data_IF_420660858294
#
_entry.id   IF_420660858294
#
_cell.length_a   1.000
_cell.length_b   1.000
_cell.length_c   1.000
_cell.angle_alpha   90.00
_cell.angle_beta   90.00
_cell.angle_gamma   90.00
#
_symmetry.space_group_name_H-M   'P 1'
#
loop_
_entity.id
_entity.type
_entity.pdbx_description
1 polymer ?
#
# COMPACT_ATOMS: atom_id res chain seq x y z
N UNK A 1 1.33 7.21 -8.17
CA UNK A 1 2.62 6.43 -8.39
C UNK A 1 2.90 5.90 -10.28
N UNK A 2 3.30 6.75 -10.97
CA UNK A 2 3.41 6.96 -12.54
C UNK A 2 4.70 5.66 -12.18
N UNK A 3 4.16 4.70 -13.18
CA UNK A 3 5.71 3.68 -13.39
C UNK A 3 6.25 4.13 -15.18
N UNK A 4 7.38 4.76 -15.54
CA UNK A 4 8.27 4.80 -16.29
C UNK A 4 8.86 3.62 -17.00
N UNK A 5 8.65 2.84 -17.91
CA UNK A 5 9.57 1.90 -17.88
C UNK A 5 10.45 2.57 -19.04
N UNK A 6 11.49 2.70 -19.08
CA UNK A 6 12.44 3.14 -20.17
C UNK A 6 13.73 1.80 -20.53
N UNK A 7 13.87 2.14 -21.89
CA UNK A 7 14.93 1.07 -22.21
C UNK A 7 15.82 1.96 -23.33
N UNK A 8 17.28 1.40 -22.98
CA UNK A 8 18.31 2.63 -23.30
C UNK A 8 18.40 2.47 -24.79
N UNK A 9 18.27 1.29 -25.41
CA UNK A 9 18.50 0.57 -26.88
C UNK A 9 17.48 1.75 -27.51
N UNK A 10 18.19 2.99 -28.25
CA UNK A 10 16.85 3.78 -28.97
C UNK A 10 17.21 2.63 -30.95
N UNK A 11 16.23 2.38 -30.80
CA UNK A 11 16.04 2.10 -32.97
C UNK A 11 14.50 2.94 -32.52
N UNK A 12 14.68 3.54 -33.58
CA UNK A 12 13.52 4.56 -34.13
C UNK A 12 12.74 4.09 -34.90
N UNK A 13 12.24 2.84 -35.35
CA UNK A 13 10.78 2.21 -36.31
C UNK A 13 9.64 2.09 -35.67
N UNK A 14 9.04 3.26 -36.18
CA UNK A 14 7.20 3.45 -35.81
C UNK A 14 7.06 2.42 -37.21
N UNK A 15 5.29 1.78 -36.37
CA UNK A 15 4.42 1.16 -36.74
C UNK A 15 3.29 1.53 -36.22
N UNK A 16 2.38 2.18 -37.35
CA UNK A 16 1.07 2.56 -36.60
C UNK A 16 0.00 1.45 -36.31
N UNK A 17 -0.61 1.89 -35.74
CA UNK A 17 -2.28 1.13 -35.35
C UNK A 17 -2.27 -0.23 -34.47
N UNK A 18 -3.04 0.23 -33.45
CA UNK A 18 -3.53 -1.15 -32.82
C UNK A 18 -4.79 -0.55 -31.93
N UNK A 19 -5.36 0.55 -32.31
CA UNK A 19 -6.71 0.65 -31.98
C UNK A 19 -7.73 -0.85 -32.41
N UNK A 20 -7.48 -1.33 -31.56
CA UNK A 20 -8.47 -2.77 -31.61
C UNK A 20 -7.72 -4.01 -30.42
N UNK A 21 -8.12 -3.57 -29.22
CA UNK A 21 -8.63 -4.54 -28.39
C UNK A 21 -9.33 -4.24 -27.02
N UNK A 22 -10.11 -3.09 -26.96
CA UNK A 22 -11.21 -3.29 -26.47
C UNK A 22 -12.70 -3.41 -26.15
N UNK A 23 -13.21 -4.59 -27.45
CA UNK A 23 -14.33 -5.07 -27.39
C UNK A 23 -14.40 -6.31 -27.84
N UNK A 24 -13.80 -7.00 -27.06
CA UNK A 24 -13.78 -9.21 -26.57
C UNK A 24 -14.04 -9.54 -25.73
N UNK A 25 -14.09 -8.66 -24.69
CA UNK A 25 -13.91 -9.18 -22.88
C UNK A 25 -15.59 -9.36 -22.54
N UNK A 26 -16.36 -8.80 -23.30
CA UNK A 26 -18.01 -9.78 -23.22
C UNK A 26 -18.17 -11.06 -24.08
N UNK A 27 -19.23 -11.97 -23.78
CA UNK A 27 -19.03 -13.40 -24.26
C UNK A 27 -18.20 -14.52 -24.44
N UNK A 28 -17.74 -15.21 -22.80
CA UNK A 28 -18.02 -17.02 -23.00
C UNK A 28 -18.26 -16.77 -21.47
N UNK A 29 -19.10 -17.61 -21.27
CA UNK A 29 -20.07 -18.52 -20.12
C UNK A 29 -18.59 -19.15 -19.34
N UNK A 30 -18.23 -18.95 -18.18
CA UNK A 30 -17.34 -19.48 -17.65
C UNK A 30 -17.95 -20.71 -16.34
N UNK A 31 -17.49 -22.03 -17.44
CA UNK A 31 -18.36 -23.03 -16.85
C UNK A 31 -17.37 -23.07 -15.00
N UNK A 32 -18.48 -22.90 -13.87
CA UNK A 32 -18.04 -23.71 -12.56
C UNK A 32 -18.11 -24.91 -12.84
N UNK A 33 -16.90 -25.60 -12.62
CA UNK A 33 -16.82 -26.51 -12.35
C UNK A 33 -16.28 -26.87 -10.21
N UNK A 34 -17.37 -26.93 -9.60
CA UNK A 34 -17.27 -27.35 -8.12
C UNK A 34 -15.86 -27.94 -7.53
N UNK A 35 -15.33 -26.47 -6.83
CA UNK A 35 -14.35 -26.88 -6.13
C UNK A 35 -14.99 -26.38 -4.49
N UNK A 36 -14.92 -28.06 -3.68
CA UNK A 36 -14.59 -27.91 -2.38
C UNK A 36 -15.05 -26.62 -1.48
N UNK A 37 -16.10 -26.39 -0.58
CA UNK A 37 -16.76 -25.26 0.00
C UNK A 37 -14.73 -24.63 0.42
N UNK A 38 -14.50 -23.79 0.08
CA UNK A 38 -13.93 -22.59 0.27
C UNK A 38 -14.20 -21.49 1.48
N UNK A 39 -14.37 -21.39 2.34
CA UNK A 39 -15.01 -20.20 2.98
C UNK A 39 -14.42 -19.11 2.00
N UNK A 40 -16.28 -18.22 2.30
CA UNK A 40 -16.02 -17.40 1.11
C UNK A 40 -14.69 -16.40 1.78
N UNK A 41 -13.95 -16.18 0.39
CA UNK A 41 -12.90 -15.71 0.78
C UNK A 41 -12.73 -14.01 0.82
N UNK A 42 -13.97 -13.35 0.54
CA UNK A 42 -14.20 -12.09 1.26
C UNK A 42 -14.65 -11.90 2.30
N UNK A 43 -14.97 -13.01 3.19
CA UNK A 43 -15.66 -12.69 4.08
C UNK A 43 -14.85 -12.51 5.73
N UNK A 44 -13.73 -12.40 6.22
CA UNK A 44 -13.16 -12.24 6.76
C UNK A 44 -12.24 -10.58 6.37
N UNK A 45 -12.62 -10.13 5.30
CA UNK A 45 -12.23 -8.85 5.11
C UNK A 45 -13.64 -7.87 5.60
N UNK A 46 -14.83 -8.47 5.05
CA UNK A 46 -16.24 -7.69 5.56
C UNK A 46 -16.56 -7.57 7.00
N UNK A 47 -15.64 -8.96 7.98
CA UNK A 47 -15.43 -9.30 9.08
C UNK A 47 -14.04 -7.71 9.55
N UNK A 48 -12.84 -7.56 8.88
CA UNK A 48 -12.30 -6.61 9.63
C UNK A 48 -13.20 -5.16 9.35
N UNK A 49 -13.75 -5.10 8.36
CA UNK A 49 -14.67 -3.57 8.29
C UNK A 49 -15.52 -3.77 8.88
N UNK A 50 -16.40 -4.22 8.96
CA UNK A 50 -17.45 -4.09 10.14
C UNK A 50 -16.94 -4.12 11.97
N UNK A 51 -15.69 -4.56 12.00
CA UNK A 51 -15.16 -4.55 13.23
C UNK A 51 -14.75 -3.19 13.36
N UNK A 52 -14.22 -2.57 12.09
CA UNK A 52 -13.83 -1.04 12.33
C UNK A 52 -15.21 -0.01 12.25
N UNK A 53 -15.70 -0.70 11.73
CA UNK A 53 -16.80 0.60 11.44
C UNK A 53 -17.24 1.10 12.63
N UNK A 54 -17.52 -0.67 13.48
CA UNK A 54 -18.79 -0.75 14.64
C UNK A 54 -17.75 0.04 15.61
N UNK A 55 -16.43 -0.03 15.96
CA UNK A 55 -15.05 1.19 16.77
C UNK A 55 -15.71 1.93 16.32
N UNK A 56 -15.21 3.02 14.90
CA UNK A 56 -15.52 4.42 14.57
C UNK A 56 -16.99 4.56 15.00
N UNK A 57 -17.93 4.35 14.92
CA UNK A 57 -19.32 4.40 15.14
C UNK A 57 -19.80 4.24 16.43
N UNK A 58 -18.71 3.82 17.34
CA UNK A 58 -19.16 4.13 18.96
C UNK A 58 -18.07 5.19 19.15
N UNK A 59 -17.17 5.65 18.73
CA UNK A 59 -16.39 7.05 18.78
C UNK A 59 -17.30 7.75 18.59
N UNK A 60 -17.88 7.92 17.36
CA UNK A 60 -18.44 8.98 17.26
C UNK A 60 -19.35 9.75 18.10
N UNK A 61 -20.38 7.93 18.53
CA UNK A 61 -21.39 8.39 19.38
C UNK A 61 -20.99 9.26 21.05
N UNK A 62 -19.83 8.58 21.13
CA UNK A 62 -19.20 9.03 22.73
C UNK A 62 -18.44 10.91 22.47
N UNK A 63 -17.85 11.28 21.55
CA UNK A 63 -17.03 12.27 21.19
C UNK A 63 -17.43 12.65 20.18
N UNK A 64 -18.25 12.60 19.53
CA UNK A 64 -18.78 13.89 17.97
C UNK A 64 -20.56 14.27 18.60
N UNK A 65 -20.92 13.07 19.22
CA UNK A 65 -22.47 12.64 19.76
C UNK A 65 -23.07 12.12 18.99
N UNK A 66 -24.62 12.19 19.77
CA UNK A 66 -25.53 11.08 18.57
C UNK A 66 -25.98 11.74 17.61
N UNK A 67 -26.12 13.22 17.60
CA UNK A 67 -26.69 13.84 16.45
C UNK A 67 -25.50 13.70 15.57
N UNK A 68 -23.97 13.59 15.33
CA UNK A 68 -23.31 13.36 14.81
C UNK A 68 -23.55 11.81 13.71
N UNK A 69 -23.55 11.20 14.91
CA UNK A 69 -23.68 9.87 14.02
C UNK A 69 -24.82 9.74 13.76
N UNK A 70 -25.72 10.00 14.06
CA UNK A 70 -27.17 9.70 12.95
C UNK A 70 -27.52 10.47 11.81
N UNK A 71 -26.62 11.62 11.95
CA UNK A 71 -26.06 11.93 10.65
C UNK A 71 -25.37 11.39 9.60
N UNK A 72 -24.33 10.70 9.54
CA UNK A 72 -23.33 10.13 9.62
C UNK A 72 -24.39 8.68 9.07
N UNK A 73 -25.09 8.13 9.29
CA UNK A 73 -25.81 7.05 9.44
C UNK A 73 -27.04 7.31 8.19
N UNK A 74 -27.39 7.97 8.47
CA UNK A 74 -28.59 8.96 7.53
C UNK A 74 -28.06 9.35 6.03
N UNK A 75 -26.69 9.37 6.04
CA UNK A 75 -25.78 9.68 4.66
C UNK A 75 -25.75 8.57 4.27
N UNK A 76 -25.27 7.76 4.56
CA UNK A 76 -24.54 6.41 4.25
C UNK A 76 -25.86 5.69 3.87
N UNK A 77 -27.22 5.39 4.33
CA UNK A 77 -28.41 4.66 4.09
C UNK A 77 -29.04 5.18 2.73
N UNK A 78 -29.27 6.73 3.01
CA UNK A 78 -29.24 7.77 1.31
C UNK A 78 -28.57 7.44 0.33
N UNK A 79 -27.47 7.31 0.68
CA UNK A 79 -26.14 7.27 -0.14
C UNK A 79 -26.29 6.28 -1.00
N UNK A 80 -26.74 5.05 -0.28
CA UNK A 80 -26.10 3.25 -0.57
C UNK A 80 -28.06 3.30 -1.55
N UNK A 81 -28.86 3.67 -1.19
CA UNK A 81 -30.25 3.31 -1.66
C UNK A 81 -30.34 3.97 -3.36
N UNK A 82 -29.53 5.11 -3.14
CA UNK A 82 -29.15 6.46 -4.52
C UNK A 82 -28.39 5.59 -5.59
N UNK A 83 -27.65 4.98 -4.60
CA UNK A 83 -26.69 4.22 -5.84
C UNK A 83 -27.20 2.77 -6.09
N UNK A 84 -27.80 2.35 -5.87
CA UNK A 84 -29.13 1.19 -6.04
C UNK A 84 -29.84 1.49 -7.16
N UNK A 85 -30.30 3.02 -7.63
CA UNK A 85 -30.88 3.54 -8.12
C UNK A 85 -32.74 4.33 -7.57
N UNK A 86 -32.38 4.43 -6.53
CA UNK A 86 -33.68 5.70 -5.75
C UNK A 86 -33.27 7.03 -6.21
N UNK A 87 -33.57 7.82 -6.78
CA UNK A 87 -33.69 9.25 -7.37
C UNK A 87 -34.96 9.80 -6.18
N UNK A 88 -35.53 9.69 -5.46
CA UNK A 88 -35.93 10.03 -3.97
C UNK A 88 -35.52 10.22 -3.15
N UNK A 89 -33.86 9.30 -2.80
CA UNK A 89 -33.28 9.00 -1.86
C UNK A 89 -32.02 9.90 -2.51
N UNK A 90 -31.77 10.08 -3.53
CA UNK A 90 -30.70 10.92 -4.08
C UNK A 90 -31.05 12.41 -3.64
N UNK A 91 -32.65 12.80 -4.22
CA UNK A 91 -33.00 14.23 -3.64
C UNK A 91 -32.40 15.02 -2.19
N UNK A 92 -33.14 13.56 -1.62
CA UNK A 92 -33.67 13.82 -0.22
C UNK A 92 -31.87 13.97 0.33
N UNK A 93 -31.12 12.93 0.20
CA UNK A 93 -29.60 13.05 0.59
C UNK A 93 -28.80 14.62 0.00
N UNK A 94 -29.04 15.73 -1.54
CA UNK A 94 -28.80 16.57 -1.55
C UNK A 94 -29.56 17.29 -0.80
N UNK A 95 -30.66 17.56 -0.35
CA UNK A 95 -31.55 18.66 0.71
C UNK A 95 -30.46 18.08 2.09
N UNK A 96 -30.22 17.13 2.85
CA UNK A 96 -29.72 16.74 4.00
C UNK A 96 -28.58 17.60 4.28
N UNK A 97 -27.41 17.37 2.76
CA UNK A 97 -26.02 18.17 2.92
C UNK A 97 -26.18 19.46 2.56
N UNK A 98 -27.18 19.98 2.07
CA UNK A 98 -27.47 21.12 1.73
C UNK A 98 -28.19 22.16 3.01
N UNK A 99 -28.38 21.53 3.88
CA UNK A 99 -28.80 21.92 5.02
C UNK A 99 -28.07 21.80 5.96
N UNK A 100 -27.18 21.14 6.37
CA UNK A 100 -25.71 20.48 7.01
C UNK A 100 -25.22 22.11 7.65
N UNK A 101 -25.21 22.37 9.01
CA UNK A 101 -24.47 23.76 9.30
C UNK A 101 -22.83 23.38 9.10
N UNK A 102 -22.28 24.33 8.70
CA UNK A 102 -20.69 24.50 8.13
C UNK A 102 -19.42 23.28 9.30
N UNK A 103 -20.00 23.67 10.51
CA UNK A 103 -18.95 23.38 11.61
C UNK A 103 -19.63 20.79 11.60
N UNK A 104 -21.32 21.08 11.64
CA UNK A 104 -21.39 19.44 11.33
C UNK A 104 -21.15 18.93 10.45
N UNK A 105 -20.78 19.49 8.82
CA UNK A 105 -20.73 19.17 7.65
C UNK A 105 -18.91 19.16 7.64
N UNK A 106 -18.11 19.56 8.80
CA UNK A 106 -16.58 19.40 9.29
C UNK A 106 -16.71 17.55 9.80
N UNK A 107 -17.28 17.61 10.50
CA UNK A 107 -17.39 16.17 11.09
C UNK A 107 -17.66 15.15 10.66
N UNK A 108 -18.81 15.46 9.60
CA UNK A 108 -19.41 14.67 8.85
C UNK A 108 -18.68 13.80 7.49
N UNK A 109 -18.29 14.79 6.75
CA UNK A 109 -16.64 14.64 5.88
C UNK A 109 -15.73 14.15 6.61
N UNK A 110 -14.88 14.52 7.86
CA UNK A 110 -14.10 13.60 8.65
C UNK A 110 -13.99 12.38 8.99
N UNK A 111 -15.40 12.09 9.04
CA UNK A 111 -16.11 10.88 9.64
C UNK A 111 -16.38 9.94 8.24
N UNK A 112 -16.65 10.26 7.24
CA UNK A 112 -16.38 9.64 5.72
C UNK A 112 -14.80 9.44 5.40
N UNK A 113 -13.93 10.49 5.76
CA UNK A 113 -12.52 10.34 5.38
C UNK A 113 -12.20 9.02 6.48
N UNK A 114 -12.61 9.05 7.83
CA UNK A 114 -11.84 8.15 8.62
C UNK A 114 -12.63 6.35 8.46
N UNK A 115 -13.86 6.28 8.05
CA UNK A 115 -14.57 5.24 7.55
C UNK A 115 -13.65 4.74 6.03
N UNK A 116 -13.15 5.45 4.90
CA UNK A 116 -12.36 5.43 3.63
C UNK A 116 -10.58 5.16 4.42
N UNK A 117 -10.50 5.72 4.80
CA UNK A 117 -9.12 4.86 5.91
C UNK A 117 -9.09 3.86 6.27
N UNK A 118 -10.20 3.63 7.30
CA UNK A 118 -10.29 2.33 8.07
C UNK A 118 -10.33 0.91 6.95
N UNK A 119 -11.43 1.73 5.80
CA UNK A 119 -12.16 0.27 5.10
C UNK A 119 -10.31 -0.09 4.13
N UNK A 120 -9.67 0.99 3.48
CA UNK A 120 -8.27 0.99 2.80
C UNK A 120 -7.37 -0.16 3.85
N UNK A 121 -7.28 0.26 5.04
CA UNK A 121 -6.60 -0.96 5.88
C UNK A 121 -6.96 -1.83 5.57
N UNK A 122 -8.39 -2.27 6.45
CA UNK A 122 -8.70 -3.64 6.25
C UNK A 122 -8.41 -3.81 4.79
N UNK A 123 -8.91 -3.50 3.54
CA UNK A 123 -8.73 -4.25 2.49
C UNK A 123 -6.80 -4.53 1.65
N UNK A 124 -6.06 -3.90 2.65
CA UNK A 124 -4.46 -3.53 1.98
C UNK A 124 -3.90 -4.84 3.02
N UNK A 125 -4.33 -5.19 4.59
CA UNK A 125 -4.04 -6.35 5.57
C UNK A 125 -4.83 -7.29 4.83
N UNK A 126 -6.03 -7.51 4.14
CA UNK A 126 -6.81 -8.61 3.99
C UNK A 126 -5.66 -8.98 2.31
N UNK A 127 -4.95 -8.63 1.41
CA UNK A 127 -4.33 -8.87 0.29
C UNK A 127 -3.31 -9.39 1.45
N UNK A 128 -2.75 -8.84 1.99
CA UNK A 128 -1.40 -9.67 2.90
C UNK A 128 -1.93 -11.11 3.55
N UNK A 129 -3.48 -10.56 4.11
CA UNK A 129 -3.37 -12.16 4.72
C UNK A 129 -3.71 -13.33 3.54
N UNK A 130 -4.09 -13.17 2.53
CA UNK A 130 -4.04 -13.96 1.22
C UNK A 130 -3.17 -14.12 1.00
N UNK A 131 -2.61 -12.62 0.72
CA UNK A 131 -0.80 -13.72 0.03
C UNK A 131 -0.17 -14.78 1.17
N UNK A 132 -0.13 -14.55 2.15
CA UNK A 132 0.19 -15.85 2.95
C UNK A 132 -0.52 -16.72 2.87
N UNK A 133 -2.13 -16.66 2.83
CA UNK A 133 -2.79 -17.68 3.10
C UNK A 133 -2.08 -18.92 2.01
N UNK A 134 -1.70 -18.19 0.84
CA UNK A 134 -1.46 -19.05 -0.71
C UNK A 134 -0.16 -19.44 -0.62
N UNK A 135 1.39 -18.44 0.30
CA UNK A 135 2.61 -19.36 0.61
C UNK A 135 2.28 -19.70 1.47
N UNK A 136 1.35 -20.31 2.31
CA UNK A 136 1.71 -21.46 3.30
C UNK A 136 1.55 -22.69 2.86
N UNK A 137 0.50 -23.06 1.71
CA UNK A 137 0.03 -24.19 1.31
C UNK A 137 1.46 -24.73 0.17
N UNK A 138 1.78 -25.63 0.10
CA UNK A 138 3.15 -26.15 -0.42
C UNK A 138 3.06 -26.86 -1.91
N UNK A 139 1.40 -26.74 -2.51
CA UNK A 139 0.53 -27.24 -3.70
C UNK A 139 -0.11 -26.08 -3.91
N UNK A 140 0.05 -24.73 -3.64
CA UNK A 140 -0.47 -23.57 -4.11
C UNK A 140 0.00 -23.34 -5.45
N UNK A 141 -1.21 -22.83 -6.89
CA UNK A 141 -0.42 -22.78 -8.06
C UNK A 141 0.31 -21.27 -7.40
N UNK A 142 1.65 -21.08 -8.63
CA UNK A 142 1.84 -19.98 -8.29
C UNK A 142 0.93 -18.69 -8.45
N UNK A 143 1.54 -17.73 -7.51
CA UNK A 143 0.37 -16.35 -6.93
C UNK A 143 0.27 -15.48 -8.37
N UNK A 144 -0.92 -15.03 -8.73
CA UNK A 144 -0.99 -14.14 -10.07
C UNK A 144 -0.13 -13.10 -10.12
N UNK A 145 0.16 -13.01 -11.17
CA UNK A 145 0.80 -11.67 -11.22
C UNK A 145 2.24 -11.37 -10.74
N UNK A 146 2.94 -13.07 -10.53
CA UNK A 146 4.10 -13.37 -9.78
C UNK A 146 5.06 -13.28 -10.67
N UNK A 147 6.44 -13.28 -10.77
CA UNK A 147 7.76 -13.97 -11.14
C UNK A 147 7.38 -15.05 -11.79
N UNK A 148 7.34 -16.17 -10.52
CA UNK A 148 6.83 -17.65 -10.79
C UNK A 148 5.65 -18.09 -11.28
N UNK A 149 4.72 -17.37 -11.71
CA UNK A 149 3.63 -17.57 -12.84
C UNK A 149 4.52 -16.87 -14.18
N UNK A 150 4.94 -15.95 -14.07
CA UNK A 150 5.42 -15.33 -15.48
C UNK A 150 6.46 -16.06 -15.98
N UNK A 151 7.87 -16.43 -14.97
CA UNK A 151 8.56 -17.63 -15.31
C UNK A 151 8.39 -18.99 -16.13
N UNK A 152 7.26 -19.40 -15.35
CA UNK A 152 6.43 -20.74 -15.85
C UNK A 152 5.54 -20.17 -17.13
N UNK A 153 4.86 -19.52 -17.07
CA UNK A 153 4.41 -19.03 -18.30
C UNK A 153 5.26 -18.82 -19.58
N UNK A 154 6.61 -18.08 -19.58
CA UNK A 154 7.06 -18.24 -20.51
C UNK A 154 8.20 -19.52 -20.94
N UNK A 155 8.28 -20.45 -19.84
CA UNK A 155 8.95 -21.80 -19.87
C UNK A 155 8.00 -22.62 -20.85
N UNK A 156 6.74 -22.17 -20.47
CA UNK A 156 5.68 -23.36 -21.12
C UNK A 156 5.26 -22.49 -22.80
N UNK A 157 5.80 -21.47 -23.21
CA UNK A 157 5.98 -20.94 -24.12
C UNK A 157 7.55 -20.83 -24.98
N UNK A 158 8.05 -21.98 -24.50
CA UNK A 158 9.43 -22.76 -25.52
C UNK A 158 10.49 -20.85 -25.14
N UNK A 159 10.61 -20.20 -24.11
CA UNK A 159 11.82 -19.89 -23.76
C UNK A 159 13.13 -20.29 -23.05
N UNK A 160 13.83 -20.51 -23.60
CA UNK A 160 15.40 -21.19 -22.89
C UNK A 160 15.50 -20.40 -22.12
N UNK A 161 16.12 -21.31 -20.59
CA UNK A 161 16.49 -20.87 -19.77
C UNK A 161 17.46 -20.07 -19.79
N UNK A 162 18.71 -20.06 -20.74
CA UNK A 162 19.38 -18.88 -20.72
C UNK A 162 19.15 -17.82 -21.01
N UNK A 163 17.97 -17.67 -22.14
CA UNK A 163 17.29 -16.67 -22.83
C UNK A 163 16.41 -15.36 -21.39
N UNK A 164 15.88 -16.85 -20.64
CA UNK A 164 15.13 -15.87 -19.12
C UNK A 164 16.28 -15.30 -18.24
N UNK A 165 17.23 -15.65 -18.05
CA UNK A 165 18.61 -15.75 -17.20
C UNK A 165 19.04 -14.53 -18.13
N UNK A 166 19.44 -14.29 -19.52
CA UNK A 166 19.90 -12.98 -20.18
C UNK A 166 18.80 -11.93 -19.83
N UNK A 167 17.37 -12.36 -20.13
CA UNK A 167 16.34 -10.86 -19.71
C UNK A 167 16.29 -10.37 -18.63
N UNK A 168 16.25 -11.30 -17.30
CA UNK A 168 16.53 -11.04 -15.94
C UNK A 168 17.70 -10.00 -15.55
N UNK A 169 18.82 -10.18 -16.21
CA UNK A 169 20.25 -9.75 -15.98
C UNK A 169 20.12 -8.30 -16.53
N UNK A 170 19.61 -8.45 -17.36
CA UNK A 170 19.44 -6.74 -18.75
C UNK A 170 18.11 -6.26 -18.18
N UNK A 171 17.24 -6.64 -16.57
CA UNK A 171 16.48 -6.11 -16.26
C UNK A 171 16.83 -4.48 -15.82
N UNK A 172 16.17 -3.57 -15.88
CA UNK A 172 16.56 -1.82 -15.47
C UNK A 172 15.57 -1.34 -15.51
N UNK A 173 14.90 -1.20 -14.05
CA UNK A 173 13.78 -0.47 -13.45
C UNK A 173 14.00 1.07 -12.73
N UNK A 174 13.71 2.38 -13.14
CA UNK A 174 13.44 3.00 -12.29
C UNK A 174 12.42 3.53 -11.83
N UNK A 175 12.35 3.50 -10.28
CA UNK A 175 10.94 4.21 -10.04
C UNK A 175 11.25 5.46 -9.20
N UNK A 176 11.03 6.68 -9.77
CA UNK A 176 11.16 7.71 -9.43
C UNK A 176 9.81 8.34 -8.15
N UNK A 177 10.04 8.70 -7.39
CA UNK A 177 9.23 9.12 -6.19
C UNK A 177 9.20 10.95 -6.22
N UNK A 178 7.93 11.20 -6.70
CA UNK A 178 7.58 12.54 -6.50
C UNK A 178 7.09 13.02 -5.46
N UNK A 179 6.68 14.37 -5.06
CA UNK A 179 5.82 14.85 -4.24
C UNK A 179 4.46 14.25 -4.44
N UNK A 180 3.75 13.85 -3.20
CA UNK A 180 2.28 13.80 -3.52
C UNK A 180 1.55 15.12 -3.39
N UNK A 181 0.94 15.83 -4.61
CA UNK A 181 0.64 17.20 -4.70
C UNK A 181 -0.76 17.34 -3.62
N UNK A 182 -1.08 16.35 -2.69
CA UNK A 182 -2.34 16.56 -2.47
C UNK A 182 -2.42 16.08 -1.06
N UNK A 183 -1.22 15.31 -0.64
CA UNK A 183 -1.39 14.38 0.81
C UNK A 183 -1.67 15.58 2.38
N UNK A 184 -2.49 15.91 2.13
CA UNK A 184 -2.76 16.61 3.75
C UNK A 184 -2.57 15.58 4.95
N UNK A 185 -2.99 14.30 4.32
CA UNK A 185 -2.61 13.20 5.88
C UNK A 185 -1.25 13.98 6.39
N UNK A 186 -1.47 13.67 8.12
CA UNK A 186 0.10 14.40 8.64
C UNK A 186 0.60 12.98 8.88
N UNK A 187 2.13 12.63 8.93
CA UNK A 187 2.77 11.74 9.38
C UNK A 187 2.52 10.95 10.85
N UNK A 188 1.23 11.92 11.65
CA UNK A 188 1.22 11.50 12.72
C UNK A 188 -0.06 10.40 12.91
N UNK A 189 -1.22 10.58 11.91
CA UNK A 189 -1.62 10.01 11.24
C UNK A 189 -1.42 8.80 10.49
N UNK A 190 -0.46 8.81 9.72
CA UNK A 190 0.25 7.52 9.58
C UNK A 190 0.29 6.32 10.05
N UNK A 191 1.27 7.16 11.29
CA UNK A 191 1.89 6.30 12.08
C UNK A 191 1.11 5.27 12.95
N UNK A 192 -0.86 6.33 13.26
CA UNK A 192 -2.06 5.36 13.81
C UNK A 192 -2.24 4.46 13.39
N UNK A 193 -2.20 4.59 11.61
CA UNK A 193 -3.03 3.90 10.74
C UNK A 193 -2.05 2.62 10.38
N UNK A 194 -0.69 2.57 10.28
CA UNK A 194 -0.03 1.58 10.51
C UNK A 194 -0.13 0.68 12.06
N UNK A 195 0.07 1.75 12.96
CA UNK A 195 -0.56 0.25 14.39
C UNK A 195 -1.87 -0.21 14.49
N UNK A 196 -3.20 0.68 13.50
CA UNK A 196 -4.23 0.08 13.24
C UNK A 196 -3.87 -1.31 12.40
N UNK A 197 -3.45 -1.28 11.54
CA UNK A 197 -3.11 -2.29 10.78
C UNK A 197 -2.44 -3.37 11.55
N UNK A 198 -1.52 -3.00 12.35
CA UNK A 198 -0.55 -4.34 13.20
C UNK A 198 -1.79 -4.68 13.99
N UNK A 199 -2.60 -3.80 14.50
CA UNK A 199 -3.83 -4.66 15.34
C UNK A 199 -4.54 -5.63 14.74
N UNK A 200 -5.22 -4.95 13.10
CA UNK A 200 -5.53 -6.47 12.57
C UNK A 200 -4.73 -7.76 12.08
N UNK A 201 -3.36 -7.74 12.03
CA UNK A 201 -2.53 -8.52 12.30
C UNK A 201 -2.43 -9.59 13.37
N UNK A 202 -2.15 -8.67 14.86
CA UNK A 202 -2.20 -9.04 15.89
C UNK A 202 -3.49 -10.45 15.91
N UNK A 203 -4.66 -9.21 15.52
CA UNK A 203 -5.66 -10.37 15.81
C UNK A 203 -6.16 -11.54 14.75
N UNK A 204 -4.90 -12.27 13.80
CA UNK A 204 -4.69 -13.00 12.80
C UNK A 204 -4.16 -14.06 13.34
N UNK A 205 -3.87 -13.92 14.91
CA UNK A 205 -3.08 -14.79 15.79
C UNK A 205 -3.93 -15.82 15.84
N UNK A 206 -3.68 -17.48 15.60
CA UNK A 206 -4.20 -18.26 16.30
C UNK A 206 -3.90 -18.63 17.86
N UNK A 207 -3.03 -17.57 18.46
CA UNK A 207 -2.27 -18.13 19.84
C UNK A 207 -3.07 -17.21 20.70
N UNK A 208 -3.60 -16.26 20.73
CA UNK A 208 -4.30 -15.44 21.93
C UNK A 208 -4.92 -15.94 22.72
N UNK A 209 -5.02 -15.67 23.74
CA UNK A 209 -6.06 -16.01 24.73
C UNK A 209 -6.75 -14.82 24.48
N UNK A 210 -8.22 -15.40 25.33
CA UNK A 210 -9.55 -14.57 25.86
C UNK A 210 -9.13 -13.00 26.35
N UNK A 211 -8.04 -12.81 26.70
CA UNK A 211 -7.70 -11.44 27.63
C UNK A 211 -6.87 -10.77 26.56
N UNK A 212 -6.11 -11.31 25.87
CA UNK A 212 -5.05 -10.72 24.54
C UNK A 212 -5.88 -10.03 23.39
N UNK A 213 -7.07 -11.26 22.84
CA UNK A 213 -8.50 -10.75 22.14
C UNK A 213 -8.86 -9.41 22.56
N UNK A 214 -9.33 -9.32 23.57
CA UNK A 214 -10.27 -8.30 24.78
C UNK A 214 -8.94 -6.67 24.11
N UNK A 215 -7.92 -6.86 24.66
CA UNK A 215 -6.39 -6.06 24.94
C UNK A 215 -6.28 -5.53 23.19
N UNK A 216 -6.43 -6.54 22.40
CA UNK A 216 -6.42 -6.34 20.70
C UNK A 216 -7.44 -5.42 20.46
N UNK A 217 -8.82 -5.91 20.38
CA UNK A 217 -9.70 -4.97 20.22
C UNK A 217 -9.96 -3.23 21.11
N UNK A 218 -9.71 -3.60 22.45
CA UNK A 218 -9.18 -2.00 23.03
C UNK A 218 -8.03 -1.26 22.10
N UNK A 219 -6.98 -2.04 21.89
CA UNK A 219 -6.07 -1.47 21.33
C UNK A 219 -6.50 -0.45 20.39
N UNK A 220 -6.77 -1.22 19.28
CA UNK A 220 -7.56 -1.07 18.03
C UNK A 220 -8.51 -0.11 18.29
N UNK A 221 -9.31 0.10 19.29
CA UNK A 221 -10.26 1.38 19.65
C UNK A 221 -9.22 2.44 20.31
N UNK A 222 -8.11 2.52 20.63
CA UNK A 222 -7.55 3.55 20.94
C UNK A 222 -6.77 4.23 19.93
N UNK A 223 -6.29 3.26 19.01
CA UNK A 223 -5.52 3.89 17.82
C UNK A 223 -6.47 4.51 17.14
N UNK A 224 -7.54 3.92 16.70
CA UNK A 224 -8.98 5.20 15.98
C UNK A 224 -9.62 5.70 16.44
N UNK A 225 -9.60 6.28 18.50
CA UNK A 225 -9.96 7.82 18.99
C UNK A 225 -8.84 8.67 18.91
N UNK A 226 -7.94 7.96 18.85
CA UNK A 226 -6.24 9.09 18.51
C UNK A 226 -6.04 9.43 17.42
N UNK A 227 -6.76 8.48 15.97
CA UNK A 227 -6.53 8.89 15.16
C UNK A 227 -7.84 10.47 14.85
N UNK A 228 -8.73 9.90 15.50
CA UNK A 228 -10.24 10.95 15.55
C UNK A 228 -9.62 12.47 15.80
N UNK A 229 -9.09 12.21 17.32
CA UNK A 229 -8.82 13.76 17.98
C UNK A 229 -7.65 14.13 17.16
N UNK A 230 -7.01 13.65 15.93
CA UNK A 230 -5.68 13.72 15.05
C UNK A 230 -6.51 15.18 14.46
N UNK A 231 -5.98 16.23 14.51
CA UNK A 231 -6.11 17.21 13.23
C UNK A 231 -5.70 16.97 11.72
N UNK A 232 -6.35 16.26 10.54
CA UNK A 232 -6.09 15.73 9.58
C UNK A 232 -5.42 16.79 8.62
N UNK A 233 -6.02 17.61 8.42
CA UNK A 233 -5.36 19.12 7.50
C UNK A 233 -4.23 19.71 8.51
N UNK A 234 -3.72 19.71 7.28
CA UNK A 234 -2.21 20.75 7.87
C UNK A 234 -2.72 21.65 7.39
N UNK A 235 -2.35 23.28 8.34
CA UNK A 235 -2.36 24.44 8.76
C UNK A 235 -1.80 25.19 7.39
N UNK A 236 -0.95 24.73 6.91
CA UNK A 236 0.19 24.99 6.28
C UNK A 236 0.84 24.05 5.23
N UNK A 237 0.91 24.90 3.86
CA UNK A 237 1.41 23.76 2.92
C UNK A 237 3.03 23.63 3.42
N UNK A 238 2.94 21.70 2.62
CA UNK A 238 4.52 21.27 3.22
C UNK A 238 5.53 22.51 2.06
N UNK A 239 6.33 22.78 2.83
CA UNK A 239 8.13 22.98 2.42
C UNK A 239 8.51 21.76 1.31
N UNK A 240 9.34 22.08 0.70
CA UNK A 240 9.89 21.11 -0.33
C UNK A 240 10.97 20.09 0.28
N UNK A 241 11.36 20.65 1.38
CA UNK A 241 12.25 19.97 2.57
C UNK A 241 11.06 18.56 3.00
N UNK A 242 9.76 19.48 3.43
CA UNK A 242 9.20 18.51 4.31
C UNK A 242 8.42 17.24 3.65
N UNK A 243 8.35 17.65 2.23
CA UNK A 243 8.25 16.95 0.75
C UNK A 243 9.38 15.74 0.90
N UNK A 244 10.55 15.96 0.94
CA UNK A 244 11.71 15.13 0.25
C UNK A 244 12.29 14.25 1.86
N UNK A 245 11.68 15.30 3.28
CA UNK A 245 11.90 14.63 3.95
C UNK A 245 10.95 13.12 4.30
N UNK A 246 9.74 13.40 3.70
CA UNK A 246 8.69 12.19 3.47
C UNK A 246 8.87 10.89 2.80
N UNK A 247 9.76 11.33 1.26
CA UNK A 247 9.83 10.80 0.46
C UNK A 247 11.36 9.13 1.22
N UNK A 248 12.24 10.35 2.00
CA UNK A 248 13.51 9.63 2.67
C UNK A 248 12.93 8.60 3.71
N UNK A 249 11.47 9.25 4.64
CA UNK A 249 11.38 7.97 5.43
C UNK A 249 10.79 7.04 4.89
N UNK A 250 10.05 7.20 3.41
CA UNK A 250 9.57 5.91 2.99
C UNK A 250 10.35 4.59 2.49
N UNK A 251 11.73 5.20 2.01
CA UNK A 251 12.60 4.45 1.92
C UNK A 251 13.46 3.95 3.39
N UNK A 252 13.44 4.52 4.14
CA UNK A 252 13.77 3.98 5.96
C UNK A 252 13.30 2.86 6.09
N UNK A 253 12.26 3.72 6.44
CA UNK A 253 10.84 2.97 7.07
C UNK A 253 10.25 1.72 6.25
N UNK A 254 10.38 1.70 5.24
CA UNK A 254 9.77 0.40 4.02
C UNK A 254 10.71 -0.13 2.89
N UNK A 255 11.01 1.10 1.98
CA UNK A 255 11.94 0.30 0.89
C UNK A 255 13.72 -0.17 1.17
N UNK A 256 14.29 -0.19 2.38
CA UNK A 256 15.15 -0.61 2.80
C UNK A 256 14.88 -1.88 3.20
N UNK A 257 14.20 -2.26 3.77
CA UNK A 257 14.25 -3.85 3.79
C UNK A 257 13.33 -4.44 2.84
N UNK A 258 12.72 -3.59 2.58
CA UNK A 258 11.70 -4.46 1.22
C UNK A 258 12.55 -4.99 -0.08
N UNK A 259 13.04 -3.95 -0.54
CA UNK A 259 13.55 -4.75 -1.68
C UNK A 259 14.57 -5.73 -1.97
N UNK A 260 15.36 -5.56 -0.52
CA UNK A 260 16.42 -7.07 -0.46
C UNK A 260 15.44 -8.15 -0.29
N UNK A 261 14.20 -8.29 0.38
CA UNK A 261 13.15 -9.39 0.50
C UNK A 261 12.66 -9.63 -1.33
N UNK A 262 12.22 -8.86 -1.60
CA UNK A 262 11.94 -8.84 -3.16
C UNK A 262 12.83 -9.78 -4.01
N UNK A 263 14.21 -9.07 -4.17
CA UNK A 263 15.32 -9.60 -5.00
C UNK A 263 15.59 -10.90 -4.64
N UNK A 264 15.26 -11.41 -3.33
CA UNK A 264 15.82 -13.29 -2.66
C UNK A 264 14.54 -13.88 -3.40
N UNK A 265 13.41 -12.85 -3.59
CA UNK A 265 12.19 -13.61 -3.84
C UNK A 265 12.32 -14.12 -5.61
N UNK A 266 12.69 -13.11 -6.38
CA UNK A 266 12.75 -13.26 -7.62
C UNK A 266 14.23 -14.05 -7.78
N UNK A 267 15.28 -14.39 -7.82
CA UNK A 267 16.30 -14.79 -7.19
C UNK A 267 16.16 -16.38 -7.19
N UNK A 268 15.10 -16.78 -6.32
CA UNK A 268 14.21 -17.78 -5.91
C UNK A 268 13.86 -17.95 -7.29
N UNK A 269 12.40 -17.37 -7.73
CA UNK A 269 11.99 -17.64 -8.64
C UNK A 269 12.77 -18.39 -10.24
N UNK A 270 13.64 -17.36 -10.03
CA UNK A 270 14.67 -17.48 -11.07
C UNK A 270 15.41 -19.09 -11.43
N UNK A 271 15.75 -19.11 -10.11
CA UNK A 271 16.73 -20.64 -9.74
C UNK A 271 15.99 -22.02 -10.10
N UNK A 272 14.56 -21.43 -9.72
CA UNK A 272 13.50 -22.84 -9.79
C UNK A 272 13.84 -22.95 -11.21
N UNK A 273 13.35 -22.30 -12.15
CA UNK A 273 12.85 -22.37 -13.81
C UNK A 273 14.20 -22.11 -14.30
N UNK A 274 15.59 -21.84 -13.99
CA UNK A 274 16.69 -22.06 -14.91
C UNK A 274 17.99 -22.81 -14.60
N UNK A 275 17.62 -22.82 -12.89
CA UNK A 275 19.05 -23.68 -12.31
C UNK A 275 19.98 -22.34 -12.12
N UNK A 276 20.03 -20.83 -12.23
CA UNK A 276 20.91 -19.99 -12.43
C UNK A 276 19.89 -19.02 -11.59
N UNK A 277 20.78 -18.15 -10.87
CA UNK A 277 20.68 -16.61 -9.78
C UNK A 277 20.45 -15.74 -10.15
N UNK A 278 20.69 -14.37 -9.32
CA UNK A 278 20.65 -13.51 -9.68
C UNK A 278 22.43 -12.83 -9.54
N UNK A 279 23.00 -12.58 -10.38
CA UNK A 279 24.62 -12.02 -9.38
C UNK A 279 24.42 -11.20 -8.10
N UNK A 280 25.66 -11.63 -7.66
CA UNK A 280 25.50 -10.18 -6.30
C UNK A 280 25.48 -8.77 -6.81
N UNK A 281 26.11 -8.63 -7.49
CA UNK A 281 26.02 -7.07 -8.03
C UNK A 281 24.76 -6.67 -8.60
N UNK A 282 23.79 -7.80 -8.50
CA UNK A 282 22.55 -7.19 -9.39
C UNK A 282 21.69 -6.23 -9.15
N UNK A 283 21.51 -4.65 -9.53
CA UNK A 283 20.50 -4.12 -8.71
C UNK A 283 19.28 -3.82 -10.23
N UNK A 284 18.66 -4.66 -10.39
CA UNK A 284 17.84 -4.59 -11.52
C UNK A 284 16.21 -3.26 -11.23
N UNK A 285 16.50 -2.79 -9.99
CA UNK A 285 15.85 -1.57 -9.24
C UNK A 285 16.24 -0.58 -9.00
N UNK A 286 16.39 0.45 -9.29
CA UNK A 286 16.55 2.02 -9.04
C UNK A 286 15.62 2.79 -8.38
N UNK A 287 15.84 3.60 -7.43
CA UNK A 287 15.41 4.67 -6.92
C UNK A 287 15.44 6.16 -7.39
N UNK A 288 14.98 6.70 -7.97
CA UNK A 288 15.13 8.00 -8.01
C UNK A 288 14.26 9.09 -7.42
N UNK A 289 14.17 10.38 -7.25
CA UNK A 289 13.60 11.20 -6.71
C UNK A 289 13.18 12.52 -7.07
N UNK A 290 11.93 13.31 -7.42
CA UNK A 290 11.93 14.41 -7.97
C UNK A 290 11.37 15.56 -7.04
N UNK A 291 11.63 15.08 -5.43
CA UNK A 291 11.05 15.67 -4.39
C UNK A 291 12.25 16.74 -4.04
N UNK A 292 12.53 18.24 -4.24
CA UNK A 292 13.37 19.13 -3.97
C UNK A 292 14.45 19.10 -5.47
N UNK A 293 13.98 18.79 -6.27
CA UNK A 293 14.64 18.59 -7.47
C UNK A 293 13.65 19.33 -8.63
N UNK A 294 12.68 18.97 -8.61
CA UNK A 294 11.77 19.50 -9.80
C UNK A 294 11.01 21.05 -9.41
N UNK A 295 11.69 21.65 -10.46
CA UNK A 295 11.20 23.33 -9.87
C UNK A 295 10.13 23.92 -11.22
N UNK A 296 9.44 22.91 -12.30
CA UNK A 296 8.49 23.22 -12.92
C UNK A 296 7.65 23.66 -12.25
N UNK A 297 7.29 25.21 -12.36
CA UNK A 297 5.76 25.55 -11.63
C UNK A 297 5.79 26.06 -10.51
N UNK A 298 7.06 25.83 -9.65
CA UNK A 298 7.44 25.85 -8.48
C UNK A 298 8.44 26.82 -8.08
N UNK A 299 7.91 28.24 -7.77
CA UNK A 299 8.82 28.76 -7.48
C UNK A 299 9.83 28.57 -5.88
N UNK A 300 8.85 27.67 -5.44
CA UNK A 300 9.73 27.45 -3.74
C UNK A 300 11.10 26.36 -3.78
N UNK A 301 11.08 25.88 -4.92
CA UNK A 301 12.14 24.62 -5.41
C UNK A 301 13.44 25.83 -5.62
N UNK A 302 14.15 26.52 -4.97
CA UNK A 302 15.09 27.06 -4.79
C UNK A 302 16.49 25.93 -5.21
N UNK A 303 17.89 26.77 -5.58
CA UNK A 303 18.83 25.92 -5.96
C UNK A 303 19.38 25.80 -4.04
N UNK A 304 19.39 26.53 -3.44
CA UNK A 304 19.75 25.81 -2.02
C UNK A 304 18.87 24.76 -0.90
N UNK A 305 17.56 24.47 -1.54
CA UNK A 305 16.73 23.97 -1.61
C UNK A 305 17.30 22.85 -2.04
N UNK A 306 17.38 22.59 -3.33
CA UNK A 306 18.06 21.69 -4.14
C UNK A 306 19.34 20.60 -3.15
N UNK A 307 20.21 21.85 -3.36
CA UNK A 307 21.08 21.05 -2.56
C UNK A 307 21.08 20.36 -0.80
N UNK A 308 20.10 20.86 -0.37
CA UNK A 308 19.93 21.02 0.86
C UNK A 308 18.98 19.49 1.00
N UNK A 309 18.28 19.17 0.18
CA UNK A 309 17.92 17.70 0.12
C UNK A 309 18.73 16.76 -0.06
N UNK A 310 19.69 17.25 -1.41
CA UNK A 310 20.92 15.95 -1.81
C UNK A 310 21.58 16.02 -0.20
N UNK A 311 22.08 16.77 0.21
CA UNK A 311 22.96 16.61 1.81
C UNK A 311 21.95 16.12 2.65
N UNK A 312 20.49 15.91 3.02
CA UNK A 312 19.51 15.37 3.47
C UNK A 312 19.49 13.62 3.18
N UNK A 313 19.51 12.91 1.79
CA UNK A 313 19.40 11.79 1.07
C UNK A 313 20.41 11.59 1.60
N UNK A 314 21.85 11.77 1.31
CA UNK A 314 23.16 11.39 1.78
C UNK A 314 23.29 11.51 3.27
N UNK A 315 23.09 11.70 4.17
CA UNK A 315 22.95 11.80 5.80
C UNK A 315 21.94 10.39 5.74
N UNK A 316 20.81 10.54 5.57
CA UNK A 316 20.05 9.02 5.27
C UNK A 316 20.46 8.21 4.69
N UNK A 317 21.47 8.01 3.71
CA UNK A 317 22.35 7.21 3.09
C UNK A 317 22.93 6.30 3.93
N UNK A 318 24.22 7.20 4.40
CA UNK A 318 25.12 6.98 5.57
C UNK A 318 24.39 6.51 6.96
N UNK A 319 23.46 6.89 7.58
CA UNK A 319 22.71 6.28 8.55
C UNK A 319 22.68 5.15 8.15
N UNK A 320 21.75 4.47 7.76
CA UNK A 320 21.00 3.47 6.91
C UNK A 320 22.58 2.59 6.76
N UNK A 321 23.20 2.74 5.98
CA UNK A 321 24.25 1.80 5.84
C UNK A 321 25.66 1.52 6.81
N UNK A 322 25.26 2.46 8.32
CA UNK A 322 26.02 2.34 9.35
C UNK A 322 25.02 1.25 10.28
N UNK A 323 24.52 1.51 10.02
CA UNK A 323 23.00 0.30 11.07
C UNK A 323 23.21 -0.85 10.42
N UNK A 324 23.51 -1.13 8.91
CA UNK A 324 23.54 -2.18 8.66
C UNK A 324 25.08 -3.07 8.66
N UNK A 325 25.61 -2.27 8.67
CA UNK A 325 27.22 -2.40 8.82
C UNK A 325 27.54 -2.92 10.13
N UNK A 326 26.48 -2.32 11.61
CA UNK A 326 26.92 -2.60 12.52
C UNK A 326 26.57 -4.36 13.30
N UNK A 327 24.79 -4.06 12.58
CA UNK A 327 24.53 -5.56 12.32
C UNK A 327 25.45 -6.88 12.11
N UNK A 328 26.00 -6.70 10.52
CA UNK A 328 26.51 -7.85 10.13
C UNK A 328 28.28 -8.06 11.40
N UNK A 329 28.58 -6.79 11.88
CA UNK A 329 29.61 -6.87 12.96
C UNK A 329 29.31 -7.86 14.30
N UNK A 330 28.42 -7.07 14.94
CA UNK A 330 27.34 -7.90 15.87
C UNK A 330 26.89 -9.50 15.48
N UNK A 331 26.74 -9.39 14.46
CA UNK A 331 26.43 -10.98 13.77
C UNK A 331 27.68 -11.95 13.77
N UNK A 332 28.89 -11.45 12.90
CA UNK A 332 29.91 -11.84 13.00
C UNK A 332 30.68 -11.99 14.37
N UNK A 333 30.66 -11.42 15.28
CA UNK A 333 31.29 -11.74 17.07
C UNK A 333 30.46 -12.78 17.43
N UNK A 334 28.77 -12.94 17.20
CA UNK A 334 28.12 -13.76 18.07
C UNK A 334 27.97 -15.17 17.52
N UNK A 335 28.97 -15.17 15.87
CA UNK A 335 29.18 -16.77 15.35
C UNK A 335 30.34 -16.69 15.93
N UNK A 336 31.47 -15.99 16.14
CA UNK A 336 32.34 -16.26 17.04
C UNK A 336 32.79 -16.90 18.21
N UNK A 337 31.51 -16.66 18.91
CA UNK A 337 31.55 -16.82 20.53
C UNK A 337 30.59 -17.83 20.50
N UNK A 338 30.15 -18.95 19.73
CA UNK A 338 29.43 -20.36 19.40
C UNK A 338 30.51 -21.41 18.86
N UNK A 339 31.69 -21.05 19.53
CA UNK A 339 32.61 -22.06 19.57
C UNK A 339 33.13 -22.54 21.04
#
# INVERSE_FOLDING_TARGET
MFIFIYNPDGLNHGLKSAAAISSLALLMPFAHKELHMVPDPHKPLRDDIRLLDGLLGDILRRHAGQTCFDTVEAVRTLAKSAHEGNDADFTSLVRLLEQLPTEHALQVARAFAHFLHLANIAEQHHRVRRRRFYQRDPHAPPQRDSCEEAFAAMTKAGVSAPALVQAVHALNIEIVLTAHPTEVMRRTLMHKFARIAEGLACRDRTDLTPIEQEETVANLQREILAAWHTDEVRRQAPTPIDEAVWGLAVIEQTLWDVLPRYLRTLDRALRAHTGSGLPAEAAPIRFGSWMGGDRDGNPNVTPHVTAQVCLLAQRTAVSLFLRDIESLHEGSLRRFLRI
#
